data_IF_673596860313
#
_entry.id   IF_673596860313
#
_cell.length_a   1.000
_cell.length_b   1.000
_cell.length_c   1.000
_cell.angle_alpha   90.00
_cell.angle_beta   90.00
_cell.angle_gamma   90.00
#
_symmetry.space_group_name_H-M   'P 1'
#
loop_
_entity.id
_entity.type
_entity.pdbx_description
1 polymer ?
#
# COMPACT_ATOMS: atom_id res chain seq x y z
N UNK A 1 -24.18 8.79 -23.63
CA UNK A 1 -23.06 9.29 -23.50
C UNK A 1 -21.62 8.44 -23.41
N UNK A 2 -20.94 8.68 -24.39
CA UNK A 2 -19.75 7.26 -24.32
C UNK A 2 -18.77 7.99 -23.89
N UNK A 3 -18.14 7.83 -22.21
CA UNK A 3 -17.47 8.85 -21.39
C UNK A 3 -16.02 8.87 -21.65
N UNK A 4 -15.62 7.32 -22.57
CA UNK A 4 -14.24 6.70 -23.14
C UNK A 4 -14.04 5.98 -23.93
N UNK A 5 -13.19 6.71 -25.11
CA UNK A 5 -12.94 6.53 -26.59
C UNK A 5 -11.99 6.53 -26.73
N UNK A 6 -10.80 4.65 -26.68
CA UNK A 6 -9.69 4.99 -26.91
C UNK A 6 -9.51 4.61 -28.18
N UNK A 7 -8.49 5.30 -28.70
CA UNK A 7 -8.16 5.79 -30.12
C UNK A 7 -6.43 5.23 -30.66
N UNK A 8 -6.46 4.62 -32.05
CA UNK A 8 -4.88 4.52 -32.32
C UNK A 8 -4.78 3.17 -31.18
N UNK A 9 -4.92 2.33 -31.12
CA UNK A 9 -4.61 0.85 -30.43
C UNK A 9 -4.00 0.11 -31.23
N UNK A 10 -3.23 -0.92 -31.48
CA UNK A 10 -2.27 -1.73 -32.22
C UNK A 10 -3.56 -2.36 -33.38
N UNK A 11 -3.20 -2.77 -34.30
CA UNK A 11 -4.19 -3.73 -34.74
C UNK A 11 -4.04 -5.49 -34.02
N UNK A 12 -2.93 -5.42 -33.69
CA UNK A 12 -2.21 -6.41 -32.47
C UNK A 12 -4.10 -6.82 -31.31
N UNK A 13 -3.42 -5.50 -30.91
CA UNK A 13 -4.79 -5.62 -29.36
C UNK A 13 -5.50 -5.70 -29.79
N UNK A 14 -6.69 -5.26 -30.80
CA UNK A 14 -7.44 -4.78 -31.21
C UNK A 14 -8.14 -6.80 -31.42
N UNK A 15 -6.99 -6.87 -32.15
CA UNK A 15 -7.70 -8.84 -32.09
C UNK A 15 -7.65 -9.67 -30.91
N UNK A 16 -6.41 -9.08 -30.16
CA UNK A 16 -6.62 -10.21 -29.12
C UNK A 16 -7.71 -9.45 -27.90
N UNK A 17 -8.34 -8.71 -28.05
CA UNK A 17 -9.56 -8.06 -27.26
C UNK A 17 -10.60 -8.70 -27.81
N UNK A 18 -10.74 -9.23 -29.25
CA UNK A 18 -11.55 -9.31 -30.15
C UNK A 18 -11.86 -11.39 -29.77
N UNK A 19 -10.40 -11.87 -29.68
CA UNK A 19 -10.48 -13.24 -29.60
C UNK A 19 -10.79 -13.48 -27.83
N UNK A 20 -10.53 -12.68 -26.77
CA UNK A 20 -10.85 -12.77 -25.23
C UNK A 20 -12.58 -12.74 -25.10
N UNK A 21 -12.93 -11.64 -25.75
CA UNK A 21 -14.24 -11.51 -25.57
C UNK A 21 -15.20 -12.95 -26.43
N UNK A 22 -14.72 -13.09 -27.36
CA UNK A 22 -15.65 -14.10 -28.03
C UNK A 22 -15.31 -15.57 -26.64
N UNK A 23 -13.86 -15.95 -26.24
CA UNK A 23 -13.84 -16.82 -25.44
C UNK A 23 -14.22 -16.50 -24.03
N UNK A 24 -14.62 -15.39 -23.84
CA UNK A 24 -15.72 -15.21 -22.50
C UNK A 24 -17.03 -15.38 -22.57
N UNK A 25 -17.77 -15.19 -24.29
CA UNK A 25 -18.59 -14.91 -24.27
C UNK A 25 -19.31 -13.47 -24.33
N UNK A 26 -18.72 -12.70 -24.34
CA UNK A 26 -18.87 -11.25 -23.76
C UNK A 26 -18.70 -9.99 -25.22
N UNK A 27 -19.62 -8.80 -24.69
CA UNK A 27 -19.02 -7.75 -26.30
C UNK A 27 -17.95 -7.33 -25.70
N UNK A 28 -17.60 -7.00 -26.98
CA UNK A 28 -16.24 -6.10 -26.68
C UNK A 28 -15.86 -5.41 -25.92
N UNK A 29 -16.99 -4.43 -25.81
CA UNK A 29 -16.82 -3.00 -25.00
C UNK A 29 -16.76 -3.75 -23.12
N UNK A 30 -17.48 -4.96 -23.33
CA UNK A 30 -17.04 -5.47 -21.71
C UNK A 30 -16.32 -6.08 -21.51
N UNK A 31 -15.81 -6.86 -22.57
CA UNK A 31 -13.98 -7.41 -22.40
C UNK A 31 -13.24 -6.79 -21.99
N UNK A 32 -13.57 -5.37 -22.45
CA UNK A 32 -12.63 -4.04 -22.62
C UNK A 32 -12.40 -3.94 -21.26
N UNK A 33 -13.94 -3.47 -20.46
CA UNK A 33 -13.95 -3.10 -19.28
C UNK A 33 -13.21 -4.00 -18.45
N UNK A 34 -13.63 -4.89 -18.31
CA UNK A 34 -12.86 -6.53 -17.59
C UNK A 34 -11.74 -6.04 -17.32
N UNK A 35 -11.01 -6.09 -18.53
CA UNK A 35 -9.43 -6.16 -18.80
C UNK A 35 -8.87 -4.84 -18.01
N UNK A 36 -9.83 -3.66 -17.94
CA UNK A 36 -8.98 -2.65 -17.49
C UNK A 36 -9.17 -2.33 -15.99
N UNK A 37 -10.37 -3.28 -15.82
CA UNK A 37 -10.23 -3.62 -14.11
C UNK A 37 -9.25 -4.27 -13.64
N UNK A 38 -9.46 -5.29 -14.26
CA UNK A 38 -7.77 -6.42 -13.46
C UNK A 38 -6.86 -5.60 -13.44
N UNK A 39 -6.52 -5.11 -14.77
CA UNK A 39 -4.92 -4.26 -14.90
C UNK A 39 -5.34 -2.87 -13.60
N UNK A 40 -5.98 -2.55 -13.32
CA UNK A 40 -6.26 -1.55 -12.06
C UNK A 40 -6.01 -2.09 -11.04
N UNK A 41 -6.44 -3.41 -10.68
CA UNK A 41 -6.69 -4.44 -9.36
C UNK A 41 -5.06 -4.30 -9.11
N UNK A 42 -4.23 -5.52 -10.22
CA UNK A 42 -3.26 -5.33 -10.20
C UNK A 42 -2.24 -4.33 -10.17
N UNK A 43 -2.43 -3.35 -10.76
CA UNK A 43 -1.68 -2.22 -10.42
C UNK A 43 -2.03 -1.44 -9.03
N UNK A 44 -2.78 -1.65 -8.22
CA UNK A 44 -3.70 -1.22 -6.99
C UNK A 44 -2.28 -1.99 -5.70
N UNK A 45 -2.47 -3.59 -6.02
CA UNK A 45 -1.89 -4.74 -5.25
C UNK A 45 -0.74 -5.02 -6.08
N UNK A 46 0.10 -4.04 -6.35
CA UNK A 46 1.69 -4.40 -6.79
C UNK A 46 2.11 -2.81 -6.40
N UNK A 47 1.31 -1.53 -5.98
CA UNK A 47 1.71 -0.80 -4.57
C UNK A 47 1.24 -1.52 -3.46
N UNK A 48 1.93 -1.67 -3.02
CA UNK A 48 2.14 -1.55 -1.52
C UNK A 48 1.77 -0.20 -1.24
N UNK A 49 0.36 0.10 -0.41
CA UNK A 49 0.55 1.72 0.31
C UNK A 49 1.76 1.66 0.87
N UNK A 50 2.41 2.95 0.75
CA UNK A 50 3.92 3.61 0.91
C UNK A 50 3.16 3.30 2.29
N UNK A 51 3.70 2.73 3.39
CA UNK A 51 3.33 2.42 4.68
C UNK A 51 4.44 3.41 5.27
N UNK A 52 3.98 4.33 6.14
CA UNK A 52 5.08 5.03 6.77
C UNK A 52 5.92 4.41 7.96
N UNK A 53 7.39 4.18 7.80
CA UNK A 53 7.67 3.61 8.16
C UNK A 53 7.89 3.53 10.12
N UNK A 54 7.02 4.43 10.72
CA UNK A 54 6.49 4.41 11.57
C UNK A 54 5.29 2.98 11.58
N UNK A 55 4.03 2.81 10.66
CA UNK A 55 3.31 1.63 10.16
C UNK A 55 4.01 0.20 10.44
N UNK A 56 5.28 0.45 9.18
CA UNK A 56 5.54 -0.56 9.03
C UNK A 56 6.39 -1.09 10.63
N UNK A 57 6.99 -0.74 11.28
CA UNK A 57 7.51 -0.74 12.70
C UNK A 57 6.30 -1.13 13.79
N UNK A 58 5.23 -0.21 13.94
CA UNK A 58 4.59 -0.88 14.42
C UNK A 58 3.36 -2.71 14.34
N UNK A 59 3.09 -2.60 12.98
CA UNK A 59 2.77 -3.55 12.37
C UNK A 59 3.87 -5.02 12.51
N UNK A 60 5.60 -5.37 12.82
CA UNK A 60 6.21 -6.06 12.67
C UNK A 60 6.10 -6.10 15.05
N UNK A 61 5.68 -5.19 15.69
CA UNK A 61 5.68 -5.10 16.91
C UNK A 61 4.18 -5.86 17.16
N UNK A 62 3.16 -5.56 16.61
CA UNK A 62 1.76 -6.37 16.78
C UNK A 62 2.07 -7.85 16.36
N UNK A 63 2.33 -7.72 15.21
CA UNK A 63 2.57 -9.30 14.52
C UNK A 63 3.53 -10.38 15.95
N UNK A 64 4.30 -9.57 16.19
CA UNK A 64 4.91 -10.19 18.05
C UNK A 64 3.98 -10.62 18.96
N UNK A 65 3.10 -9.82 19.04
CA UNK A 65 2.52 -9.73 20.70
C UNK A 65 3.17 -8.96 21.34
N UNK A 66 4.01 -7.76 20.73
CA UNK A 66 5.33 -6.98 21.49
C UNK A 66 4.46 -5.81 22.21
N UNK A 67 3.08 -5.51 21.91
CA UNK A 67 2.29 -4.29 22.21
C UNK A 67 1.75 -4.55 22.94
N UNK A 68 1.44 -5.47 24.25
CA UNK A 68 0.54 -5.26 25.56
C UNK A 68 0.94 -4.27 26.49
N UNK A 69 0.27 -5.09 27.65
CA UNK A 69 0.08 -3.92 28.74
C UNK A 69 1.77 -4.22 29.51
N UNK A 70 2.65 -4.96 29.47
CA UNK A 70 3.74 -5.16 29.68
C UNK A 70 4.56 -4.34 28.84
N UNK A 71 4.50 -4.52 27.47
CA UNK A 71 5.15 -3.37 26.89
C UNK A 71 4.90 -1.68 27.54
N UNK A 72 3.60 -1.74 27.37
CA UNK A 72 3.30 0.11 27.82
C UNK A 72 4.01 0.16 29.54
N UNK A 73 4.06 -1.26 30.12
CA UNK A 73 4.54 -0.87 31.53
C UNK A 73 5.90 -0.54 31.66
N UNK A 74 6.51 -1.77 30.89
CA UNK A 74 8.22 -1.05 30.26
C UNK A 74 8.75 -0.20 29.47
N UNK A 75 7.94 0.39 28.80
CA UNK A 75 7.87 1.93 28.27
C UNK A 75 7.81 3.02 29.24
N UNK A 76 6.90 2.81 29.92
CA UNK A 76 6.66 3.78 30.74
C UNK A 76 7.96 4.06 31.79
N UNK A 77 8.49 2.79 32.85
CA UNK A 77 9.52 3.06 33.38
C UNK A 77 10.62 3.53 32.60
N UNK A 78 11.06 3.45 31.19
CA UNK A 78 11.85 3.78 30.42
C UNK A 78 11.73 5.18 30.26
N UNK A 79 10.72 5.54 29.97
CA UNK A 79 9.97 7.10 30.11
C UNK A 79 10.20 8.24 31.32
N UNK A 80 10.52 7.46 32.70
CA UNK A 80 10.27 7.72 34.01
C UNK A 80 11.92 7.43 34.09
N UNK A 81 12.53 7.12 33.96
CA UNK A 81 13.88 6.94 33.76
C UNK A 81 14.87 8.28 32.69
N UNK A 82 13.91 8.23 31.81
CA UNK A 82 14.54 9.49 30.66
C UNK A 82 14.21 10.48 31.04
N UNK A 83 13.13 10.71 31.83
CA UNK A 83 12.62 12.19 32.49
C UNK A 83 13.57 12.22 33.96
N UNK A 84 14.02 11.18 34.48
CA UNK A 84 14.94 11.69 35.87
C UNK A 84 16.26 12.10 35.20
N UNK A 85 17.34 11.49 34.43
CA UNK A 85 18.24 11.83 33.90
C UNK A 85 17.79 12.51 32.47
N UNK A 86 17.57 14.06 32.83
CA UNK A 86 17.45 15.54 32.44
C UNK A 86 19.29 15.94 31.94
N UNK A 87 19.24 15.23 30.98
CA UNK A 87 20.27 15.19 29.74
C UNK A 87 21.56 15.48 30.24
N UNK A 88 22.58 14.87 29.04
CA UNK A 88 24.52 15.58 29.77
C UNK A 88 23.78 17.53 29.95
N UNK A 89 24.64 17.27 31.08
CA UNK A 89 24.46 19.03 30.97
C UNK A 89 25.30 19.67 29.92
N UNK A 90 24.42 21.08 29.26
CA UNK A 90 25.07 21.58 28.43
C UNK A 90 26.69 22.30 28.90
N UNK A 91 28.05 21.26 28.06
CA UNK A 91 29.19 22.05 28.50
C UNK A 91 28.87 24.02 27.79
N UNK A 92 29.44 24.51 29.02
CA UNK A 92 28.86 25.78 28.50
C UNK A 92 30.13 25.86 28.05
N UNK A 93 29.94 26.04 26.55
CA UNK A 93 30.91 26.34 25.71
C UNK A 93 31.51 27.94 26.02
N UNK A 94 32.53 28.03 26.73
CA UNK A 94 33.38 29.38 26.52
C UNK A 94 33.80 29.85 25.47
#
# INVERSE_FOLDING_TARGET
>A
MGDLLIRNISDAMKRDIAEAAQRSGNSLSDEAKELLREALQRKAEAKPEPMSAYEAIRAAFVSENAVDDEFVAVMKEVEAARKKDFGRPFEDIE
#
